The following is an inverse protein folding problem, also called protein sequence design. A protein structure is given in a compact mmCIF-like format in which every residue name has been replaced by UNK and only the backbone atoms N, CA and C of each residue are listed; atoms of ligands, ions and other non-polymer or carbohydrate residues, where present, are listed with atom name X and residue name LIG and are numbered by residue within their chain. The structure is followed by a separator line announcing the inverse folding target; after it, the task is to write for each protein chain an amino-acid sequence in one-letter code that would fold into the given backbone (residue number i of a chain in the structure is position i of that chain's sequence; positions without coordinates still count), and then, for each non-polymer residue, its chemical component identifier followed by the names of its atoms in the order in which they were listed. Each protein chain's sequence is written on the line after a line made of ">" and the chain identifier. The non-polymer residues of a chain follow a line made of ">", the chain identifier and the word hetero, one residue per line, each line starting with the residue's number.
data_IF_246533390183
#
_entry.id   IF_246533390183
#
_cell.length_a   1.000
_cell.length_b   1.000
_cell.length_c   1.000
_cell.angle_alpha   90.00
_cell.angle_beta   90.00
_cell.angle_gamma   90.00
#
_symmetry.space_group_name_H-M   'P 1'
#
loop_
_entity.id
_entity.type
_entity.pdbx_description
1 polymer ?
#
# COMPACT_ATOMS: atom_id res chain seq x y z
N UNK A 1 -19.70 13.58 -30.08
CA UNK A 1 -18.55 13.01 -29.10
C UNK A 1 -17.33 14.46 -29.18
N UNK A 2 -17.43 15.25 -28.44
CA UNK A 2 -15.77 16.25 -28.70
C UNK A 2 -15.07 15.73 -28.04
N UNK A 3 -14.26 15.52 -28.89
CA UNK A 3 -12.61 14.49 -28.29
C UNK A 3 -12.13 15.96 -27.34
N UNK A 4 -12.19 14.94 -25.59
CA UNK A 4 -11.36 15.85 -25.01
C UNK A 4 -10.25 16.38 -25.20
N UNK A 5 -9.70 17.60 -25.06
CA UNK A 5 -8.18 18.05 -25.01
C UNK A 5 -7.15 16.88 -24.41
N UNK A 6 -6.45 16.25 -24.48
CA UNK A 6 -5.24 15.81 -23.60
C UNK A 6 -4.16 16.85 -23.08
N UNK A 7 -4.92 17.06 -21.86
CA UNK A 7 -4.45 17.85 -20.87
C UNK A 7 -4.03 16.88 -19.64
N UNK A 8 -2.70 17.26 -19.33
CA UNK A 8 -1.77 16.70 -18.00
C UNK A 8 -3.25 16.66 -16.88
N UNK A 9 -3.87 17.23 -16.78
CA UNK A 9 -5.44 17.73 -15.67
C UNK A 9 -6.25 17.29 -16.05
N UNK A 10 -6.77 16.71 -17.42
CA UNK A 10 -7.65 15.55 -17.25
C UNK A 10 -7.14 14.17 -17.32
N UNK A 11 -5.97 14.25 -17.64
CA UNK A 11 -5.29 12.71 -17.27
C UNK A 11 -5.51 12.76 -15.44
N UNK A 12 -4.92 13.84 -15.06
CA UNK A 12 -4.75 13.43 -13.35
C UNK A 12 -6.73 13.43 -12.81
N UNK A 13 -7.57 13.93 -13.54
CA UNK A 13 -8.90 13.76 -12.54
C UNK A 13 -9.26 12.00 -12.89
N UNK A 14 -8.97 11.66 -14.15
CA UNK A 14 -9.30 10.37 -14.43
C UNK A 14 -7.99 9.47 -13.31
N UNK A 15 -6.92 9.56 -13.37
CA UNK A 15 -5.85 8.91 -12.09
C UNK A 15 -6.65 8.87 -11.11
N UNK A 16 -7.44 10.00 -10.76
CA UNK A 16 -7.69 9.81 -9.34
C UNK A 16 -9.33 8.96 -9.21
N UNK A 17 -10.02 9.05 -10.18
CA UNK A 17 -11.11 7.68 -10.06
C UNK A 17 -10.82 6.59 -10.42
N UNK A 18 -9.48 6.13 -10.69
CA UNK A 18 -9.30 5.19 -11.00
C UNK A 18 -8.29 4.70 -9.49
N UNK A 19 -7.95 6.13 -8.38
CA UNK A 19 -7.44 5.46 -7.35
C UNK A 19 -8.63 4.89 -6.73
N UNK A 20 -9.92 5.60 -6.27
CA UNK A 20 -10.89 4.85 -5.12
C UNK A 20 -11.66 3.48 -5.83
N UNK A 21 -11.20 3.17 -6.62
CA UNK A 21 -12.09 1.98 -7.28
C UNK A 21 -10.45 1.08 -6.96
N UNK A 22 -9.19 1.25 -6.97
CA UNK A 22 -7.97 0.38 -6.18
C UNK A 22 -8.69 0.01 -4.74
N UNK A 23 -8.48 1.36 -4.26
CA UNK A 23 -9.15 1.17 -2.83
C UNK A 23 -10.28 0.56 -2.48
N UNK A 24 -11.08 0.28 -3.06
CA UNK A 24 -12.52 -0.02 -3.16
C UNK A 24 -11.96 -1.71 -3.30
N UNK A 25 -11.35 -2.09 -4.45
CA UNK A 25 -10.64 -3.56 -4.40
C UNK A 25 -9.82 -3.69 -4.24
N UNK A 26 -9.08 -3.21 -3.08
CA UNK A 26 -8.16 -3.30 -2.29
C UNK A 26 -9.40 -3.84 -0.64
N UNK A 27 -10.06 -3.31 -0.21
CA UNK A 27 -11.62 -3.63 0.65
C UNK A 27 -11.60 -5.13 0.56
N UNK A 28 -12.34 -5.18 -0.80
CA UNK A 28 -13.09 -6.36 -1.27
C UNK A 28 -11.61 -7.84 -0.64
N UNK A 29 -10.79 -7.32 -1.41
CA UNK A 29 -9.58 -8.31 -1.66
C UNK A 29 -9.44 -9.16 0.11
N UNK A 30 -9.01 -7.69 0.42
CA UNK A 30 -8.28 -8.16 2.55
C UNK A 30 -9.92 -8.75 3.07
N UNK A 31 -11.11 -8.44 2.86
CA UNK A 31 -12.80 -9.18 2.88
C UNK A 31 -12.55 -10.65 2.73
N UNK A 32 -12.25 -10.93 1.28
CA UNK A 32 -12.02 -12.33 0.87
C UNK A 32 -10.83 -13.17 1.45
N UNK A 33 -9.80 -12.51 1.80
CA UNK A 33 -8.93 -12.84 2.66
C UNK A 33 -9.06 -13.12 4.24
N UNK A 34 -9.93 -12.61 4.91
CA UNK A 34 -10.64 -12.62 6.10
C UNK A 34 -11.39 -13.55 5.83
N UNK A 35 -12.35 -14.00 4.53
CA UNK A 35 -12.88 -15.25 4.82
C UNK A 35 -11.92 -16.76 4.64
N UNK A 36 -11.04 -16.84 3.90
CA UNK A 36 -10.04 -17.63 3.46
C UNK A 36 -9.56 -18.07 4.82
N UNK A 37 -8.83 -16.79 5.90
CA UNK A 37 -8.47 -17.21 7.21
C UNK A 37 -9.51 -17.83 8.05
N UNK A 38 -10.27 -17.39 8.15
CA UNK A 38 -11.71 -18.11 8.94
C UNK A 38 -12.04 -19.81 8.82
N UNK A 39 -11.89 -19.87 7.08
CA UNK A 39 -12.32 -21.23 6.65
C UNK A 39 -11.16 -22.20 6.82
N UNK A 40 -10.20 -21.59 6.87
CA UNK A 40 -8.91 -22.37 6.42
C UNK A 40 -8.40 -23.95 7.29
N UNK A 41 -9.45 -23.92 9.01
CA UNK A 41 -9.91 -25.10 9.85
C UNK A 41 -10.71 -25.91 9.17
N UNK A 42 -11.59 -25.56 8.77
CA UNK A 42 -13.12 -26.22 7.89
C UNK A 42 -12.68 -27.75 7.83
N UNK A 43 -12.10 -28.66 8.43
CA UNK A 43 -11.38 -30.07 7.90
C UNK A 43 -12.87 -30.92 7.30
N UNK A 44 -14.01 -30.51 7.32
CA UNK A 44 -15.03 -31.53 7.18
C UNK A 44 -17.03 -31.63 6.57
N UNK A 45 -16.45 -29.87 6.65
CA UNK A 45 -17.99 -29.43 5.86
C UNK A 45 -17.57 -29.03 4.72
N UNK A 46 -18.47 -29.80 3.77
CA UNK A 46 -18.65 -29.28 2.11
C UNK A 46 -19.00 -27.59 1.81
N UNK A 47 -19.52 -27.59 2.51
CA UNK A 47 -20.35 -25.68 2.62
C UNK A 47 -19.02 -24.67 2.91
N UNK A 48 -18.39 -25.04 4.06
CA UNK A 48 -17.32 -23.77 4.62
C UNK A 48 -16.25 -24.34 3.53
N UNK A 49 -15.70 -25.91 2.52
CA UNK A 49 -14.96 -25.68 1.77
C UNK A 49 -15.21 -25.36 0.46
N UNK A 50 -16.80 -25.09 0.15
CA UNK A 50 -17.24 -24.39 -1.03
C UNK A 50 -17.09 -22.85 -1.16
N UNK A 51 -17.52 -22.58 0.63
CA UNK A 51 -17.24 -21.11 0.43
C UNK A 51 -16.05 -20.51 0.57
N UNK A 52 -14.47 -21.11 1.18
CA UNK A 52 -12.96 -21.20 1.32
C UNK A 52 -12.79 -21.00 -0.46
N UNK A 53 -13.21 -21.77 -1.39
CA UNK A 53 -12.83 -22.14 -2.69
C UNK A 53 -13.26 -20.86 -3.60
N UNK A 54 -14.16 -20.17 -3.04
CA UNK A 54 -14.90 -19.20 -3.60
C UNK A 54 -14.42 -17.75 -3.15
N UNK A 55 -14.01 -17.56 -2.33
CA UNK A 55 -13.21 -16.67 -1.59
C UNK A 55 -11.86 -16.46 -2.06
N UNK A 56 -11.19 -18.12 -2.08
CA UNK A 56 -9.85 -17.99 -3.02
C UNK A 56 -9.97 -17.51 -4.57
N UNK A 57 -10.97 -17.40 -5.52
CA UNK A 57 -11.13 -17.34 -6.77
C UNK A 57 -11.15 -15.73 -6.51
N UNK A 58 -12.24 -15.80 -5.80
CA UNK A 58 -12.68 -13.81 -5.83
C UNK A 58 -10.99 -12.84 -5.23
N UNK A 59 -10.73 -13.31 -4.35
CA UNK A 59 -9.33 -13.02 -3.53
C UNK A 59 -8.26 -12.89 -5.01
N UNK A 60 -7.79 -13.60 -5.72
CA UNK A 60 -7.19 -13.99 -6.92
C UNK A 60 -7.58 -12.96 -8.13
N UNK A 61 -8.45 -13.14 -8.48
CA UNK A 61 -9.22 -12.00 -9.46
C UNK A 61 -9.42 -10.65 -8.87
N UNK A 62 -10.36 -10.25 -7.66
CA UNK A 62 -9.68 -9.08 -7.15
C UNK A 62 -8.08 -8.21 -7.26
N UNK A 63 -7.21 -9.38 -6.55
CA UNK A 63 -5.73 -8.76 -6.59
C UNK A 63 -5.30 -8.55 -8.08
N UNK A 64 -5.61 -9.58 -8.94
CA UNK A 64 -5.03 -9.45 -11.12
C UNK A 64 -5.71 -8.05 -11.06
N UNK A 65 -7.12 -7.63 -10.83
CA UNK A 65 -7.77 -6.80 -11.43
C UNK A 65 -6.98 -4.99 -10.88
N UNK A 66 -6.84 -5.72 -9.76
CA UNK A 66 -6.22 -4.25 -8.76
C UNK A 66 -4.65 -3.41 -9.42
N UNK A 67 -3.68 -4.60 -10.18
CA UNK A 67 -2.55 -4.10 -10.77
C UNK A 67 -3.09 -3.23 -12.21
N UNK A 68 -4.15 -3.75 -13.04
CA UNK A 68 -4.47 -2.96 -14.18
C UNK A 68 -4.98 -1.60 -13.59
N UNK A 69 -5.08 -1.08 -12.51
CA UNK A 69 -5.48 0.39 -11.48
C UNK A 69 -4.65 0.91 -11.19
N UNK A 70 -3.12 0.15 -10.98
CA UNK A 70 -1.80 0.68 -10.76
C UNK A 70 -1.04 1.44 -12.00
N UNK A 71 -1.40 0.74 -13.43
CA UNK A 71 -0.59 1.49 -14.33
C UNK A 71 -0.89 2.93 -14.73
N UNK A 72 0.66 2.97 -14.65
CA UNK A 72 1.01 5.16 -14.79
C UNK A 72 1.06 5.33 -12.95
N UNK A 73 0.53 5.20 -12.23
CA UNK A 73 1.35 5.50 -11.15
C UNK A 73 2.43 5.91 -10.64
N UNK A 74 3.59 5.68 -10.83
CA UNK A 74 4.84 5.68 -10.84
C UNK A 74 5.32 7.55 -11.09
N UNK A 75 4.42 7.22 -12.29
CA UNK A 75 4.69 8.35 -13.20
C UNK A 75 4.32 9.85 -12.13
N UNK A 76 3.44 10.16 -11.51
CA UNK A 76 2.83 11.40 -10.61
C UNK A 76 4.27 11.36 -9.23
N UNK A 77 4.31 9.68 -8.95
CA UNK A 77 5.54 9.42 -7.92
C UNK A 77 7.32 10.22 -8.72
N UNK A 78 7.22 9.80 -9.73
CA UNK A 78 9.07 10.74 -10.66
C UNK A 78 8.68 11.75 -10.31
N UNK A 79 7.51 12.66 -10.93
CA UNK A 79 7.43 13.81 -11.09
C UNK A 79 7.44 14.65 -9.77
N UNK A 80 7.50 14.21 -8.61
CA UNK A 80 7.41 14.48 -7.20
C UNK A 80 8.80 14.37 -7.03
N UNK A 81 9.92 14.32 -7.14
CA UNK A 81 10.94 13.96 -6.98
C UNK A 81 11.75 14.83 -7.01
N UNK A 82 11.34 16.14 -7.98
CA UNK A 82 12.13 17.45 -7.96
C UNK A 82 11.88 18.27 -6.96
N UNK A 83 10.63 18.18 -6.12
CA UNK A 83 10.24 18.52 -4.75
C UNK A 83 11.05 18.58 -3.72
N UNK A 84 11.35 17.20 -3.66
CA UNK A 84 11.87 16.59 -2.85
C UNK A 84 13.17 16.93 -2.33
N UNK A 85 13.76 16.90 -3.80
CA UNK A 85 15.43 17.18 -3.59
C UNK A 85 15.47 19.01 -3.12
N UNK A 86 14.44 19.47 -3.44
CA UNK A 86 14.29 20.77 -3.17
C UNK A 86 14.23 21.19 -1.89
N UNK A 87 13.65 20.28 -1.00
CA UNK A 87 14.07 20.26 0.59
C UNK A 87 15.42 20.97 1.38
N UNK A 88 15.07 22.05 2.32
CA UNK A 88 16.22 22.01 2.98
C UNK A 88 17.32 21.44 3.87
N UNK A 89 16.08 20.69 4.78
CA UNK A 89 17.12 19.70 5.47
C UNK A 89 17.15 17.92 4.91
N UNK A 90 18.58 18.04 4.94
CA UNK A 90 19.13 16.61 4.31
C UNK A 90 18.08 15.52 4.93
N UNK A 91 18.05 15.24 5.96
CA UNK A 91 17.20 14.07 7.00
C UNK A 91 15.88 13.98 6.20
N UNK A 92 14.82 14.76 6.18
CA UNK A 92 13.73 15.03 5.38
C UNK A 92 13.41 14.80 4.07
N UNK A 93 14.69 15.16 3.75
CA UNK A 93 14.73 15.15 2.04
C UNK A 93 15.21 13.80 1.82
N UNK A 94 16.80 12.92 2.70
CA UNK A 94 16.45 11.62 2.36
C UNK A 94 15.37 10.99 2.96
N UNK A 95 14.65 10.68 3.93
CA UNK A 95 13.66 9.73 3.84
C UNK A 95 12.60 10.29 2.98
N UNK A 96 12.07 11.18 2.52
CA UNK A 96 11.16 11.71 1.52
C UNK A 96 11.55 10.65 0.09
N UNK A 97 12.74 10.72 -0.31
CA UNK A 97 13.57 10.22 -1.06
C UNK A 97 13.60 8.91 -1.18
N UNK A 98 13.64 8.16 -0.01
CA UNK A 98 13.70 7.26 0.33
C UNK A 98 12.36 6.46 0.26
N UNK A 99 11.38 6.96 0.94
CA UNK A 99 10.14 6.24 0.34
C UNK A 99 9.62 6.54 -0.82
N UNK A 100 9.67 7.38 -1.77
CA UNK A 100 9.49 7.57 -3.19
C UNK A 100 10.46 6.69 -3.73
N UNK A 101 11.60 6.64 -4.05
CA UNK A 101 12.79 5.51 -4.53
C UNK A 101 12.18 4.37 -3.80
N UNK A 102 11.77 3.61 -3.45
CA UNK A 102 11.15 2.43 -2.49
C UNK A 102 9.97 1.85 -3.15
N UNK A 103 8.79 2.93 -3.03
CA UNK A 103 7.50 3.02 -3.78
C UNK A 103 7.33 2.88 -5.07
N UNK A 104 8.82 3.28 -5.76
CA UNK A 104 8.38 3.50 -7.71
C UNK A 104 9.25 1.71 -7.83
N UNK A 105 10.26 1.28 -6.71
CA UNK A 105 10.48 -0.06 -6.85
C UNK A 105 9.79 -0.79 -7.21
N UNK A 106 8.66 -0.66 -5.51
CA UNK A 106 7.62 -1.70 -5.58
C UNK A 106 6.75 -1.67 -6.67
N UNK A 107 6.29 -0.44 -7.39
CA UNK A 107 5.35 -0.58 -8.85
C UNK A 107 5.74 -1.24 -9.87
N UNK A 108 7.28 -0.89 -10.24
CA UNK A 108 7.78 -1.54 -11.13
C UNK A 108 8.47 -3.25 -10.93
N UNK A 109 8.59 -3.33 -9.98
CA UNK A 109 8.45 -4.98 -9.54
C UNK A 109 7.04 -5.48 -9.62
N UNK A 110 6.15 -5.07 -8.81
CA UNK A 110 4.89 -5.53 -9.36
C UNK A 110 3.95 -5.76 -11.04
N UNK A 111 5.01 -4.77 -11.27
CA UNK A 111 4.55 -4.53 -13.15
C UNK A 111 5.04 -5.91 -13.71
N UNK A 112 6.47 -5.85 -13.35
CA UNK A 112 7.19 -7.05 -13.89
C UNK A 112 6.80 -8.46 -13.22
N UNK A 113 6.16 -8.62 -11.87
CA UNK A 113 5.95 -9.82 -11.36
C UNK A 113 4.10 -9.95 -12.15
N UNK A 114 3.48 -8.88 -12.95
CA UNK A 114 2.32 -9.57 -13.24
C UNK A 114 2.32 -9.94 -14.68
N UNK A 115 3.50 -9.07 -15.22
CA UNK A 115 4.12 -9.40 -16.93
C UNK A 115 4.48 -10.92 -17.02
N UNK A 116 5.37 -11.26 -15.94
CA UNK A 116 5.91 -12.78 -15.95
C UNK A 116 4.75 -13.54 -15.76
N UNK A 117 3.50 -13.03 -15.06
CA UNK A 117 2.49 -14.13 -14.91
C UNK A 117 1.66 -14.27 -15.74
N UNK A 118 1.47 -13.09 -16.63
CA UNK A 118 0.80 -13.09 -18.02
C UNK A 118 1.38 -13.82 -19.08
N UNK A 119 2.88 -14.09 -19.10
CA UNK A 119 3.82 -14.13 -20.36
C UNK A 119 4.20 -15.63 -19.81
N UNK A 120 4.56 -16.13 -18.37
CA UNK A 120 5.77 -16.95 -18.58
C UNK A 120 4.88 -18.08 -17.30
N UNK A 121 5.39 -18.80 -16.73
CA UNK A 121 5.19 -20.10 -15.32
C UNK A 121 4.74 -19.16 -14.10
N UNK A 122 3.78 -18.84 -14.01
CA UNK A 122 3.11 -18.45 -12.28
C UNK A 122 4.26 -19.02 -11.13
N UNK A 123 4.82 -19.42 -11.34
CA UNK A 123 6.11 -19.80 -10.32
C UNK A 123 7.05 -18.86 -9.92
N UNK A 124 7.49 -18.08 -11.03
CA UNK A 124 8.37 -17.21 -11.09
C UNK A 124 7.89 -16.15 -10.82
N UNK A 125 6.40 -16.06 -11.52
CA UNK A 125 6.16 -14.26 -11.13
C UNK A 125 5.88 -14.63 -9.53
N UNK A 126 5.29 -15.55 -8.99
CA UNK A 126 5.08 -15.51 -7.39
C UNK A 126 6.29 -14.68 -6.56
N UNK A 127 7.74 -14.64 -7.06
CA UNK A 127 8.77 -14.63 -6.59
C UNK A 127 9.19 -13.39 -6.29
N UNK A 128 8.86 -12.31 -7.53
CA UNK A 128 9.19 -11.29 -8.42
C UNK A 128 7.68 -10.37 -7.38
N UNK A 129 6.69 -10.92 -7.24
CA UNK A 129 5.80 -10.21 -6.51
C UNK A 129 5.78 -9.77 -4.68
N UNK A 130 6.48 -11.39 -4.44
CA UNK A 130 6.72 -11.30 -3.05
C UNK A 130 8.26 -10.45 -2.81
N UNK A 131 8.80 -9.50 -3.68
CA UNK A 131 10.03 -8.88 -3.53
C UNK A 131 9.45 -7.47 -3.54
N UNK A 132 8.43 -7.26 -4.64
CA UNK A 132 7.96 -6.04 -4.68
C UNK A 132 6.69 -5.69 -3.21
N UNK A 133 6.19 -6.78 -2.57
CA UNK A 133 5.53 -6.53 -1.67
C UNK A 133 6.98 -6.29 -0.46
N UNK A 134 7.91 -7.24 -0.24
CA UNK A 134 9.10 -6.20 0.53
C UNK A 134 9.83 -5.14 0.08
N UNK A 135 9.47 -4.19 -0.88
CA UNK A 135 9.74 -2.78 -1.13
C UNK A 135 8.14 -1.95 -0.81
N UNK A 136 7.12 -2.71 -0.68
CA UNK A 136 5.81 -2.00 -0.69
C UNK A 136 6.35 -1.50 1.63
N UNK A 137 6.31 -2.75 2.14
CA UNK A 137 6.66 -2.60 3.45
C UNK A 137 7.34 -1.80 4.17
N UNK A 138 8.96 -1.82 3.22
CA UNK A 138 10.09 -0.83 3.44
C UNK A 138 9.38 0.26 3.17
N UNK A 139 9.05 0.52 2.18
CA UNK A 139 7.86 2.25 1.72
C UNK A 139 7.43 2.74 2.69
N UNK A 140 6.59 2.10 3.25
CA UNK A 140 5.45 2.10 4.31
C UNK A 140 6.13 2.60 5.79
N UNK A 141 7.17 1.23 6.17
CA UNK A 141 7.88 2.07 7.27
C UNK A 141 9.06 3.36 7.41
N UNK A 142 9.36 3.69 6.18
CA UNK A 142 9.70 5.08 6.33
C UNK A 142 8.89 5.69 5.99
N UNK A 143 7.99 6.13 5.52
CA UNK A 143 6.76 6.65 5.47
C UNK A 143 6.31 7.36 7.53
N UNK A 144 6.14 6.07 7.69
CA UNK A 144 5.84 5.87 9.70
C UNK A 144 6.50 6.49 10.39
N UNK A 145 8.33 6.41 10.11
CA UNK A 145 9.32 7.36 11.07
C UNK A 145 9.27 8.68 9.58
N UNK A 146 8.98 8.86 9.14
CA UNK A 146 8.85 10.15 8.81
C UNK A 146 7.77 10.86 9.26
N UNK A 147 6.53 10.60 9.94
CA UNK A 147 5.29 10.93 9.88
C UNK A 147 5.97 11.45 12.07
N UNK A 148 6.56 10.24 12.44
CA UNK A 148 6.92 9.95 13.65
C UNK A 148 7.52 10.98 14.44
N UNK A 149 9.27 11.56 13.06
CA UNK A 149 9.39 12.72 13.03
C UNK A 149 9.41 14.21 12.87
N UNK A 150 8.30 13.98 11.58
CA UNK A 150 7.52 15.16 11.71
C UNK A 150 6.60 15.88 13.09
N UNK A 151 6.02 14.57 13.88
CA UNK A 151 4.97 14.73 15.18
C UNK A 151 6.48 15.15 16.14
N UNK A 152 7.62 15.08 16.54
CA UNK A 152 8.61 14.71 17.26
C UNK A 152 9.61 16.05 17.14
N UNK A 153 9.47 16.48 15.75
CA UNK A 153 10.33 17.77 15.08
C UNK A 153 9.03 19.29 15.20
N UNK A 154 8.28 18.89 15.54
CA UNK A 154 7.48 20.05 15.56
C UNK A 154 6.99 20.64 16.83
N UNK A 155 7.96 21.08 17.66
CA UNK A 155 7.75 21.74 19.06
C UNK A 155 8.28 23.09 18.44
N UNK A 156 7.16 24.22 18.54
CA UNK A 156 7.36 25.69 18.72
C UNK A 156 7.79 25.84 17.29
N UNK A 157 7.30 26.25 16.47
CA UNK A 157 8.09 27.57 15.56
C UNK A 157 6.83 28.41 16.25
N UNK A 158 7.71 29.62 16.92
CA UNK A 158 6.49 30.57 17.70
C UNK A 158 5.77 31.15 16.70
N UNK A 159 4.39 31.54 16.34
CA UNK A 159 3.70 32.05 15.83
C UNK A 159 3.86 33.39 16.07
N UNK A 160 4.62 33.78 14.64
CA UNK A 160 5.18 34.74 14.79
C UNK A 160 4.35 36.19 14.58
N UNK A 161 3.43 36.52 15.65
CA UNK A 161 2.80 37.90 16.07
C UNK A 161 1.79 38.27 14.83
N UNK A 162 0.52 37.37 15.02
CA UNK A 162 -1.03 37.52 14.39
C UNK A 162 -1.66 36.96 15.11
N UNK A 163 -2.75 37.39 15.92
CA UNK A 163 -3.08 36.28 16.80
C UNK A 163 -4.72 35.59 16.44
N UNK A 164 -4.80 34.85 17.23
CA UNK A 164 -6.23 34.05 17.34
C UNK A 164 -7.15 33.44 16.47
N UNK A 165 -6.96 33.29 15.78
CA UNK A 165 -7.60 32.24 14.81
C UNK A 165 -6.99 30.45 14.83
N UNK A 166 -5.95 30.15 15.32
CA UNK A 166 -4.89 28.83 14.75
C UNK A 166 -4.77 28.54 15.62
N UNK A 167 -5.24 28.26 16.74
CA UNK A 167 -4.85 27.09 17.77
C UNK A 167 -5.96 25.58 17.70
N UNK A 168 -6.86 25.67 16.92
CA UNK A 168 -8.11 24.83 17.25
C UNK A 168 -7.84 24.02 16.16
N UNK A 169 -6.50 24.37 14.73
CA UNK A 169 -6.51 23.69 13.90
C UNK A 169 -5.09 22.74 13.85
N UNK A 170 -4.07 22.94 15.29
CA UNK A 170 -3.49 22.09 15.16
C UNK A 170 -3.59 20.58 16.03
N UNK A 171 -4.39 20.25 17.11
CA UNK A 171 -4.92 19.37 17.58
C UNK A 171 -5.32 18.38 16.63
N UNK A 172 -6.16 18.85 15.54
CA UNK A 172 -6.89 18.12 14.11
C UNK A 172 -5.74 17.35 13.03
N UNK A 173 -4.51 18.52 12.87
CA UNK A 173 -3.59 18.07 11.82
C UNK A 173 -3.09 17.03 12.68
N UNK A 174 -2.40 17.36 13.96
CA UNK A 174 -1.44 15.77 14.47
C UNK A 174 -2.65 14.80 14.78
N UNK A 175 -3.51 14.71 14.87
CA UNK A 175 -4.78 13.64 14.84
C UNK A 175 -4.54 13.31 13.32
N UNK A 176 -4.77 13.28 12.03
CA UNK A 176 -4.69 13.06 11.27
C UNK A 176 -3.05 12.23 10.71
N UNK A 177 -1.70 13.30 11.32
CA UNK A 177 -0.40 12.66 11.16
C UNK A 177 -0.70 11.03 11.96
N UNK A 178 -0.91 11.22 13.15
CA UNK A 178 -0.90 9.88 13.80
C UNK A 178 -1.61 9.03 13.10
N UNK A 179 -3.23 9.16 12.69
CA UNK A 179 -4.02 8.25 11.82
C UNK A 179 -2.79 7.81 10.37
N UNK A 180 -2.52 8.58 9.99
CA UNK A 180 -1.50 7.81 8.90
C UNK A 180 -0.39 7.20 8.98
N UNK A 181 0.58 7.35 10.37
CA UNK A 181 1.35 7.10 11.20
C UNK A 181 0.99 5.28 11.35
N UNK A 182 -0.37 5.08 12.07
CA UNK A 182 -0.84 3.62 12.57
C UNK A 182 -1.31 2.98 10.68
N UNK A 183 -1.54 3.99 9.97
CA UNK A 183 -1.83 3.36 8.54
C UNK A 183 -1.23 2.33 8.20
N UNK A 184 0.19 3.43 8.42
CA UNK A 184 1.29 3.06 7.45
C UNK A 184 1.94 1.68 8.19
N UNK A 185 2.51 1.93 9.73
CA UNK A 185 2.74 0.49 10.12
C UNK A 185 1.74 -0.57 9.99
N UNK A 186 0.80 -0.34 10.01
CA UNK A 186 -0.43 -1.55 10.00
C UNK A 186 0.12 -2.21 8.13
N UNK A 187 0.24 -1.45 7.13
CA UNK A 187 0.64 -1.45 5.63
C UNK A 187 1.75 -2.10 5.63
N UNK A 188 2.93 -2.02 6.68
CA UNK A 188 3.92 -2.37 6.38
C UNK A 188 3.73 -3.58 7.27
N UNK A 189 3.58 -4.29 8.37
CA UNK A 189 3.20 -5.61 8.50
C UNK A 189 2.33 -6.23 7.48
N UNK A 190 1.41 -5.78 6.90
CA UNK A 190 0.47 -6.23 5.87
C UNK A 190 1.70 -6.58 4.54
N UNK A 191 2.24 -6.35 4.42
CA UNK A 191 2.83 -5.93 3.43
C UNK A 191 4.29 -7.44 3.34
N UNK A 192 4.97 -7.26 4.83
CA UNK A 192 5.39 -8.68 5.30
C UNK A 192 5.02 -9.86 5.48
N UNK A 193 3.52 -9.93 5.99
CA UNK A 193 2.78 -11.09 5.40
C UNK A 193 3.08 -11.60 4.11
N UNK A 194 2.39 -10.81 3.28
CA UNK A 194 2.11 -10.71 1.96
C UNK A 194 3.77 -11.56 1.39
N UNK A 195 4.62 -10.64 1.08
CA UNK A 195 5.80 -11.19 1.49
C UNK A 195 6.73 -12.20 1.59
N UNK A 196 5.52 -13.15 3.04
CA UNK A 196 6.32 -14.39 3.35
C UNK A 196 7.76 -14.27 4.30
N UNK A 197 7.64 -12.83 4.64
CA UNK A 197 9.03 -12.47 5.40
C UNK A 197 8.30 -12.55 7.33
N UNK A 198 7.31 -12.33 7.34
CA UNK A 198 6.60 -12.81 8.55
C UNK A 198 5.21 -13.52 8.30
N UNK A 199 4.82 -14.95 9.17
CA UNK A 199 3.94 -15.56 9.33
C UNK A 199 3.20 -15.12 9.81
N UNK A 200 1.80 -14.86 9.62
CA UNK A 200 0.35 -14.79 10.19
C UNK A 200 -0.98 -15.36 10.43
N UNK A 201 -1.92 -15.23 10.49
CA UNK A 201 -3.10 -15.66 10.18
C UNK A 201 -3.91 -14.73 8.99
N UNK A 202 -4.12 -15.31 7.81
CA UNK A 202 -4.83 -14.61 7.11
C UNK A 202 -5.98 -14.04 7.44
N UNK A 203 -6.82 -14.58 8.34
CA UNK A 203 -7.91 -13.63 9.06
C UNK A 203 -7.64 -12.81 9.77
N UNK A 204 -6.13 -12.35 10.45
CA UNK A 204 -6.27 -11.49 11.03
C UNK A 204 -5.53 -10.24 9.93
N UNK A 205 -4.51 -10.68 8.89
CA UNK A 205 -4.47 -9.81 7.81
C UNK A 205 -5.15 -9.25 6.90
N UNK A 206 -6.42 -9.72 7.03
CA UNK A 206 -7.85 -9.64 6.31
C UNK A 206 -8.25 -8.74 7.07
N UNK A 207 -8.28 -8.46 8.70
CA UNK A 207 -8.92 -7.68 9.26
C UNK A 207 -8.13 -5.99 9.51
N UNK A 208 -6.74 -6.14 9.48
CA UNK A 208 -5.87 -4.98 9.04
C UNK A 208 -6.24 -4.58 7.99
N UNK A 209 -6.09 -5.12 6.71
CA UNK A 209 -6.07 -4.96 5.95
C UNK A 209 -7.51 -4.33 5.57
N UNK A 210 -8.68 -4.73 5.70
CA UNK A 210 -10.14 -3.88 5.97
C UNK A 210 -9.82 -2.39 6.63
N UNK A 211 -9.38 -2.58 7.92
CA UNK A 211 -9.32 -1.00 8.10
C UNK A 211 -8.26 -0.27 7.45
N UNK A 212 -6.88 -0.61 7.37
CA UNK A 212 -6.11 0.08 6.55
C UNK A 212 -7.06 0.74 5.06
N UNK A 213 -7.58 0.13 3.95
CA UNK A 213 -8.33 0.06 3.22
C UNK A 213 -9.65 1.11 3.18
N UNK A 214 -10.22 1.16 4.47
CA UNK A 214 -11.54 1.89 4.87
C UNK A 214 -10.93 3.20 5.12
N UNK A 215 -9.69 3.27 5.79
CA UNK A 215 -8.77 4.81 6.20
C UNK A 215 -8.47 5.00 4.82
N UNK A 216 -8.19 4.44 3.28
CA UNK A 216 -7.47 5.01 2.30
C UNK A 216 -8.87 5.42 1.17
N UNK A 217 -9.59 5.22 1.75
CA UNK A 217 -11.13 4.74 0.77
C UNK A 217 -11.58 6.29 1.02
N UNK A 218 -11.92 6.31 2.79
CA UNK A 218 -12.49 8.01 3.71
C UNK A 218 -11.79 8.88 3.10
N UNK A 219 -9.88 8.71 2.52
CA UNK A 219 -9.20 9.99 2.30
C UNK A 219 -9.23 10.45 0.43
N UNK A 220 -10.38 9.19 -0.33
CA UNK A 220 -10.16 9.26 -1.63
C UNK A 220 -11.52 9.49 -2.27
N UNK A 221 -12.56 9.46 -1.46
CA UNK A 221 -13.93 8.89 -1.42
C UNK A 221 -15.01 9.25 -0.08
N UNK A 222 -16.05 10.08 -0.64
CA UNK A 222 -15.74 11.25 -1.61
C UNK A 222 -15.31 12.87 -0.82
N UNK A 223 -13.84 12.78 -1.04
CA UNK A 223 -13.99 15.18 -0.88
C UNK A 223 -14.91 15.54 -1.65
N UNK A 224 -15.94 15.41 -1.69
CA UNK A 224 -16.63 16.53 -2.07
C UNK A 224 -16.16 17.44 -1.08
N UNK A 225 -15.18 18.75 -1.82
CA UNK A 225 -14.37 19.91 -1.08
C UNK A 225 -16.12 20.64 -1.66
N UNK A 226 -16.30 21.13 -0.60
CA UNK A 226 -17.73 22.29 -1.00
C UNK A 226 -16.81 22.97 -2.03
N UNK A 227 -17.23 23.17 -3.00
CA UNK A 227 -16.97 24.62 -3.63
C UNK A 227 -16.36 25.57 -3.38
N UNK A 228 -16.97 25.74 -1.74
CA UNK A 228 -16.68 27.15 -1.43
C UNK A 228 -15.43 27.25 -0.83
N UNK A 229 -14.82 25.92 -0.19
CA UNK A 229 -13.42 25.93 0.02
C UNK A 229 -11.93 26.01 -0.64
N UNK A 230 -12.87 25.76 -1.58
CA UNK A 230 -11.82 26.26 -2.87
C UNK A 230 -11.59 27.61 -3.45
N UNK A 231 -13.01 27.91 -3.07
CA UNK A 231 -13.53 29.65 -3.17
C UNK A 231 -12.60 30.27 -2.58
N UNK A 232 -12.91 30.22 -1.33
CA UNK A 232 -12.00 30.52 0.18
C UNK A 232 -10.63 30.82 -0.03
N UNK A 233 -9.88 29.26 -0.58
CA UNK A 233 -8.28 29.45 -0.81
C UNK A 233 -8.28 30.19 -1.80
N UNK A 234 -8.94 30.02 -3.29
CA UNK A 234 -8.94 30.85 -4.06
C UNK A 234 -8.78 32.69 -4.03
N UNK A 235 -10.04 32.84 -3.31
CA UNK A 235 -10.02 34.45 -2.93
C UNK A 235 -8.28 34.92 -2.00
N UNK A 236 -8.34 34.48 -1.02
CA UNK A 236 -6.88 34.50 0.15
C UNK A 236 -6.31 34.74 -0.88
N UNK A 237 -5.63 34.16 -2.21
CA UNK A 237 -4.63 34.08 -2.81
C UNK A 237 -4.28 35.68 -4.20
N UNK A 238 -6.10 36.17 -4.09
CA UNK A 238 -6.08 37.05 -5.37
C UNK A 238 -5.67 38.53 -4.37
N UNK A 239 -6.06 38.52 -3.00
CA UNK A 239 -5.87 39.67 -2.27
C UNK A 239 -4.30 39.19 -1.91
N UNK A 240 -3.56 38.71 -1.48
CA UNK A 240 -2.31 38.44 -1.52
C UNK A 240 -1.36 39.00 -2.82
N UNK A 241 -2.03 38.94 -4.05
CA UNK A 241 -1.38 39.54 -5.38
C UNK A 241 -1.66 40.62 -5.48
N UNK A 242 -2.88 41.35 -5.15
CA UNK A 242 -2.61 42.93 -4.62
C UNK A 242 -2.18 43.52 -4.04
N UNK A 243 -1.80 42.84 -3.08
CA UNK A 243 -1.37 43.81 -1.66
C UNK A 243 0.47 43.85 -2.16
N UNK A 244 0.67 42.60 -3.09
CA UNK A 244 1.81 42.87 -3.59
C UNK A 244 2.23 44.26 -4.75
N UNK A 245 1.29 44.26 -5.56
CA UNK A 245 1.52 44.91 -6.37
C UNK A 245 1.31 46.59 -6.00
N UNK A 246 0.39 46.74 -4.92
CA UNK A 246 0.38 48.15 -4.44
C UNK A 246 1.33 49.01 -3.50
N UNK A 247 2.29 47.60 -2.67
CA UNK A 247 3.99 47.98 -1.85
C UNK A 247 5.08 48.45 -3.16
N UNK A 248 4.77 48.30 -4.25
CA UNK A 248 5.78 48.62 -5.56
C UNK A 248 5.89 50.02 -5.77
N UNK A 249 4.71 50.72 -5.83
CA UNK A 249 4.39 52.02 -6.05
C UNK A 249 4.38 53.10 -5.26
N UNK A 250 4.99 53.16 -3.32
CA UNK A 250 4.27 53.52 -2.88
C UNK A 250 5.91 53.67 -1.64
N UNK A 251 6.73 54.58 -2.52
CA UNK A 251 7.73 55.06 -1.38
C UNK A 251 8.92 55.73 -1.96
N UNK A 252 9.26 56.95 -2.51
CA UNK A 252 9.83 57.95 -2.40
C UNK A 252 10.02 58.96 -1.87
N UNK A 253 10.25 58.83 -0.83
CA UNK A 253 10.10 60.09 0.28
C UNK A 253 10.63 59.95 1.76
N UNK A 254 11.87 60.46 2.22
CA UNK A 254 12.03 60.81 2.85
C UNK A 254 12.57 60.39 4.74
N UNK A 255 13.62 60.74 4.41
CA UNK A 255 14.23 61.02 6.08
C UNK A 255 14.63 60.32 6.91
N UNK A 256 15.61 59.80 7.16
CA UNK A 256 16.93 60.08 8.13
C UNK A 256 16.88 59.78 9.99
N UNK A 257 17.87 59.74 10.67
CA UNK A 257 17.62 59.81 12.26
C UNK A 257 17.31 58.12 12.59
N UNK A 258 17.86 57.92 13.50
CA UNK A 258 19.28 57.86 14.66
C UNK A 258 19.01 57.42 15.50
N UNK A 259 19.75 56.69 16.52
CA UNK A 259 19.85 56.36 18.04
C UNK A 259 19.84 54.61 18.23
N UNK A 260 20.98 53.90 18.75
CA UNK A 260 21.85 53.84 19.91
C UNK A 260 20.71 52.60 20.82
N UNK A 261 21.32 51.71 21.09
CA UNK A 261 21.94 51.01 22.39
C UNK A 261 20.57 50.08 23.68
N UNK A 262 21.18 49.31 23.77
CA UNK A 262 21.05 48.57 25.57
C UNK A 262 20.12 47.60 25.15
N UNK A 263 20.99 46.18 26.05
CA UNK A 263 21.70 45.85 26.89
C UNK A 263 20.60 45.08 27.95
N UNK A 264 21.09 43.78 28.35
CA UNK A 264 20.63 43.05 29.68
C UNK A 264 19.13 42.74 29.44
N UNK A 265 19.17 41.34 30.19
CA UNK A 265 19.60 40.40 31.30
C UNK A 265 19.21 39.09 31.61
N UNK A 266 20.12 38.09 31.44
CA UNK A 266 19.77 36.74 32.23
C UNK A 266 18.32 36.48 32.89
N UNK A 267 17.87 35.30 32.71
CA UNK A 267 17.51 34.66 33.65
C UNK A 267 17.05 33.09 33.75
N UNK A 268 17.98 32.47 34.94
CA UNK A 268 18.35 30.66 35.01
C UNK A 268 17.01 30.79 36.09
N UNK A 269 16.37 29.36 36.05
CA UNK A 269 15.89 28.66 37.18
C UNK A 269 14.51 28.05 37.17
N UNK A 270 15.11 26.52 36.86
CA UNK A 270 14.45 25.50 37.95
C UNK A 270 13.00 24.59 37.45
N UNK A 271 12.90 23.63 37.05
CA UNK A 271 13.04 22.30 37.92
C UNK A 271 10.90 22.13 38.60
N UNK A 272 11.10 20.73 38.52
CA UNK A 272 10.20 20.55 39.08
C UNK A 272 8.66 20.11 38.30
N UNK A 273 8.90 18.96 36.92
CA UNK A 273 7.77 18.40 37.42
C UNK A 273 8.45 16.56 37.33
N UNK A 274 8.53 15.96 38.18
CA UNK A 274 8.19 14.56 38.16
C UNK A 274 6.76 13.83 38.48
N UNK A 275 6.38 12.96 38.36
CA UNK A 275 4.91 11.83 38.83
C UNK A 275 3.82 12.15 37.93
N UNK A 276 3.57 11.55 36.75
CA UNK A 276 2.61 10.58 37.04
C UNK A 276 2.26 10.37 35.82
N UNK A 277 2.55 8.12 35.22
CA UNK A 277 1.42 7.48 35.11
C UNK A 277 2.64 6.03 35.46
N UNK A 278 2.35 4.77 36.27
CA UNK A 278 2.77 3.67 36.77
C UNK A 278 1.81 3.22 36.14
N UNK A 279 2.10 1.82 35.54
CA UNK A 279 1.27 0.57 35.50
C UNK A 279 0.11 0.73 34.37
N UNK A 280 0.53 -0.28 33.75
CA UNK A 280 -0.43 -1.27 33.09
C UNK A 280 0.61 -2.78 32.51
N UNK A 281 0.28 -3.64 32.92
CA UNK A 281 1.26 -4.86 32.98
C UNK A 281 1.46 -5.67 32.00
N UNK A 282 2.58 -6.47 31.69
CA UNK A 282 2.92 -7.65 30.89
C UNK A 282 1.83 -8.54 31.00
N UNK A 283 1.42 -8.73 29.54
CA UNK A 283 0.34 -10.00 29.12
C UNK A 283 1.66 -10.80 28.98
N UNK A 284 2.40 -11.44 29.73
CA UNK A 284 2.74 -13.20 29.46
C UNK A 284 1.60 -13.90 29.69
N UNK A 285 1.45 -15.05 28.58
CA UNK A 285 1.22 -16.49 28.57
C UNK A 285 0.29 -16.70 27.46
N UNK A 286 0.72 -17.13 26.70
CA UNK A 286 0.71 -18.10 25.85
C UNK A 286 1.59 -19.07 25.26
N UNK A 287 2.03 -20.06 25.91
CA UNK A 287 3.12 -21.42 25.19
C UNK A 287 2.41 -22.37 24.80
N UNK A 288 2.55 -22.65 24.09
CA UNK A 288 2.75 -24.33 23.42
C UNK A 288 1.53 -24.96 23.03
N UNK A 289 1.28 -24.88 21.78
CA UNK A 289 1.10 -26.29 20.81
C UNK A 289 1.55 -25.93 19.67
N UNK A 290 2.59 -26.46 18.64
CA UNK A 290 2.53 -28.30 18.42
C UNK A 290 1.72 -27.95 16.88
N UNK A 291 2.22 -28.52 15.97
CA UNK A 291 2.60 -29.70 14.85
C UNK A 291 3.15 -28.81 13.71
N UNK A 292 4.41 -30.40 13.56
CA UNK A 292 4.80 -30.30 12.38
C UNK A 292 4.01 -30.53 10.77
N UNK A 293 3.53 -29.47 10.40
CA UNK A 293 2.94 -29.17 8.49
C UNK A 293 4.01 -30.00 8.14
N UNK A 294 3.54 -31.35 7.98
CA UNK A 294 3.60 -32.12 6.75
C UNK A 294 3.87 -31.05 5.07
N UNK A 295 4.85 -31.26 4.18
CA UNK A 295 5.03 -30.71 2.99
C UNK A 295 3.84 -31.53 2.06
N UNK A 296 2.52 -31.46 1.92
CA UNK A 296 1.45 -32.07 1.35
C UNK A 296 1.53 -31.29 -0.54
N UNK A 297 2.90 -32.66 -1.07
CA UNK A 297 2.90 -32.58 -1.63
C UNK A 297 1.30 -32.87 -3.14
N UNK A 298 1.32 -31.86 -3.83
CA UNK A 298 -0.48 -32.24 -4.61
C UNK A 298 0.21 -32.71 -5.65
N UNK A 299 -0.59 -33.65 -5.60
CA UNK A 299 -0.52 -35.31 -6.79
C UNK A 299 -0.41 -34.11 -8.10
N UNK A 300 0.52 -34.94 -9.12
CA UNK A 300 0.67 -33.98 -10.69
C UNK A 300 -0.58 -34.16 -11.06
N UNK A 301 -1.54 -33.01 -11.56
CA UNK A 301 -2.62 -33.07 -12.47
C UNK A 301 -2.12 -33.22 -13.85
N UNK A 302 -1.56 -34.48 -14.09
CA UNK A 302 -1.10 -34.98 -15.51
C UNK A 302 -2.90 -34.53 -16.38
N UNK A 303 -2.41 -33.68 -17.58
CA UNK A 303 -2.76 -33.34 -18.83
C UNK A 303 -4.08 -34.11 -19.07
N UNK A 304 -4.81 -33.49 -18.92
CA UNK A 304 -6.47 -33.90 -19.20
C UNK A 304 -6.56 -33.11 -21.04
N UNK A 305 -6.23 -34.16 -21.95
CA UNK A 305 -5.88 -34.09 -22.98
C UNK A 305 -7.08 -33.50 -23.71
N UNK A 306 -6.98 -32.29 -24.50
CA UNK A 306 -8.15 -31.94 -25.15
C UNK A 306 -8.41 -33.01 -26.06
N UNK A 307 -10.09 -33.65 -25.75
CA UNK A 307 -10.39 -34.01 -26.56
C UNK A 307 -10.71 -33.63 -27.94
N UNK A 308 -10.25 -33.91 -29.00
CA UNK A 308 -11.05 -33.42 -30.61
C UNK A 308 -11.84 -34.95 -30.53
N UNK A 309 -13.00 -34.46 -30.89
CA UNK A 309 -13.87 -35.38 -31.49
C UNK A 309 -14.18 -35.83 -33.04
N UNK A 310 -13.01 -36.97 -33.32
CA UNK A 310 -13.07 -37.85 -34.28
C UNK A 310 -14.39 -38.12 -34.43
N UNK A 311 -15.01 -37.34 -35.83
CA UNK A 311 -16.55 -37.87 -36.50
C UNK A 311 -16.27 -39.45 -36.47
N UNK A 312 -17.49 -40.15 -36.59
CA UNK A 312 -18.25 -41.51 -36.68
C UNK A 312 -17.94 -41.73 -38.24
N UNK A 313 -17.20 -43.01 -38.35
CA UNK A 313 -17.10 -43.80 -39.64
C UNK A 313 -17.21 -45.25 -38.93
N UNK A 314 -18.53 -45.81 -38.81
CA UNK A 314 -18.88 -47.85 -39.12
C UNK A 314 -18.15 -48.00 -39.95
N UNK A 315 -17.54 -48.97 -39.50
CA UNK A 315 -17.26 -50.27 -40.37
C UNK A 315 -16.90 -51.40 -39.82
N UNK A 316 -17.39 -52.59 -40.14
CA UNK A 316 -17.68 -53.56 -39.70
C UNK A 316 -16.50 -54.81 -39.63
N UNK A 317 -17.00 -55.38 -38.52
CA UNK A 317 -16.81 -57.08 -38.46
C UNK A 317 -14.93 -57.24 -38.84
N UNK A 318 -14.58 -58.15 -37.82
CA UNK A 318 -13.91 -59.77 -38.09
C UNK A 318 -13.49 -60.34 -36.59
N UNK A 319 -13.73 -61.29 -36.29
CA UNK A 319 -13.45 -61.92 -35.53
C UNK A 319 -11.88 -62.89 -35.94
N UNK A 320 -10.94 -62.71 -35.19
CA UNK A 320 -9.99 -63.96 -35.27
C UNK A 320 -9.46 -63.86 -33.51
N UNK A 321 -9.96 -65.13 -32.97
CA UNK A 321 -8.54 -65.84 -32.05
C UNK A 321 -7.28 -66.09 -32.57
N UNK A 322 -6.31 -65.50 -31.87
CA UNK A 322 -5.52 -66.71 -31.63
C UNK A 322 -4.58 -66.40 -30.20
N UNK A 323 -4.11 -67.14 -29.65
CA UNK A 323 -3.00 -67.47 -28.25
C UNK A 323 -2.07 -66.65 -28.01
N UNK A 324 -1.58 -66.41 -26.83
CA UNK A 324 -0.07 -65.89 -26.36
C UNK A 324 1.03 -66.33 -27.12
N UNK A 325 2.20 -65.07 -26.72
CA UNK A 325 3.75 -65.67 -26.50
C UNK A 325 3.85 -64.63 -25.37
N UNK A 326 4.27 -65.45 -24.64
CA UNK A 326 5.73 -64.74 -23.77
C UNK A 326 7.00 -64.63 -24.34
N UNK A 327 7.69 -63.70 -24.52
CA UNK A 327 9.14 -63.59 -24.33
C UNK A 327 9.49 -62.99 -23.41
N UNK A 328 10.25 -63.26 -22.50
CA UNK A 328 11.31 -62.95 -21.48
C UNK A 328 11.97 -61.47 -22.04
N UNK A 329 12.50 -60.72 -21.57
CA UNK A 329 13.65 -59.99 -21.93
C UNK A 329 14.21 -59.59 -20.44
N UNK A 330 15.29 -60.40 -20.30
CA UNK A 330 16.42 -60.17 -18.91
C UNK A 330 17.38 -58.89 -19.24
N UNK A 331 17.24 -57.88 -18.37
CA UNK A 331 18.22 -56.80 -17.73
C UNK A 331 18.27 -56.08 -16.51
N UNK A 332 19.05 -57.52 -15.71
CA UNK A 332 19.42 -57.25 -14.76
C UNK A 332 21.16 -57.39 -14.83
N UNK A 333 21.72 -55.79 -14.87
CA UNK A 333 23.01 -55.81 -14.16
C UNK A 333 23.16 -54.15 -14.12
N UNK A 334 23.25 -53.87 -12.54
CA UNK A 334 23.87 -53.93 -11.67
C UNK A 334 24.63 -52.76 -11.47
N UNK A 335 24.10 -52.04 -10.39
CA UNK A 335 25.29 -51.89 -9.16
C UNK A 335 24.56 -53.05 -8.45
N UNK A 336 24.92 -54.38 -8.16
CA UNK A 336 24.94 -55.58 -8.05
C UNK A 336 23.76 -56.29 -7.34
#
# INVERSE_FOLDING_TARGET
>A
MARAEFSLENLSSVLQTYEGRDKTARLVQFASRFVVGLTAQASSRTFLRAVHGDARKLLSAVTSARRTYRIGRELPILLSFSSAIAQPKLMDTALDLAKKATLVMYFLTDHLGWLKQVLRDAKTAASTIQRGLAWLAISSFVSAISGVRHLCVAPDVPSQAGADIRSDLQPQKRREVCVLIFRDCLLAFQALHLARILEVGDSLVGILGMVTSTIDIARVWPVQRYPEQEKAANSINQDESQQCTESEFGEAGSTLSGQTSSTRESFESEAELENQLDAMPLLDTLSSQSEQGELERTPDTKHRGLGITKAHSQDAGVKSSVRPRATANPFATAFS
#
